data_IF_114484129438
#
_entry.id   IF_114484129438
#
_cell.length_a   1.000
_cell.length_b   1.000
_cell.length_c   1.000
_cell.angle_alpha   90.00
_cell.angle_beta   90.00
_cell.angle_gamma   90.00
#
_symmetry.space_group_name_H-M   'P 1'
#
loop_
_entity.id
_entity.type
_entity.pdbx_description
1 polymer ?
#
# COMPACT_ATOMS: atom_id res chain seq x y z
N UNK A 1 14.44 3.12 18.14
CA UNK A 1 15.59 2.82 17.19
C UNK A 1 15.68 3.48 15.91
N UNK A 2 16.51 3.81 15.14
CA UNK A 2 16.69 5.03 13.91
C UNK A 2 16.77 4.06 13.06
N UNK A 3 15.36 3.60 12.06
CA UNK A 3 15.89 2.98 11.15
C UNK A 3 16.96 2.61 9.86
N UNK A 4 17.57 1.54 9.51
CA UNK A 4 18.65 1.34 9.24
C UNK A 4 18.34 1.06 7.69
N UNK A 5 18.50 1.94 6.54
CA UNK A 5 18.44 1.87 5.49
C UNK A 5 18.73 0.46 4.27
N UNK A 6 20.38 0.02 5.13
CA UNK A 6 20.95 -0.58 4.47
C UNK A 6 20.07 -2.35 4.51
N UNK A 7 19.77 -2.66 5.74
CA UNK A 7 18.76 -3.62 6.20
C UNK A 7 17.52 -3.93 5.63
N UNK A 8 16.98 -2.58 5.28
CA UNK A 8 15.79 -2.38 5.04
C UNK A 8 15.32 -2.58 3.74
N UNK A 9 16.73 -1.83 2.89
CA UNK A 9 16.87 -2.48 1.39
C UNK A 9 16.73 -3.93 1.25
N UNK A 10 17.48 -4.35 2.04
CA UNK A 10 17.29 -5.97 1.91
C UNK A 10 16.59 -7.19 1.65
N UNK A 11 15.57 -6.48 2.61
CA UNK A 11 14.28 -7.41 3.20
C UNK A 11 12.69 -6.71 2.77
N UNK A 12 12.56 -5.41 2.70
CA UNK A 12 11.59 -4.60 2.47
C UNK A 12 10.49 -4.83 3.98
N UNK A 13 11.30 -5.07 5.29
CA UNK A 13 10.17 -5.29 6.72
C UNK A 13 11.04 -4.37 7.21
N UNK A 14 10.12 -3.52 7.33
CA UNK A 14 10.29 -2.44 8.76
C UNK A 14 9.42 -3.34 10.26
N UNK A 15 10.48 -3.35 10.94
CA UNK A 15 10.25 -3.94 12.07
C UNK A 15 10.74 -3.03 13.64
N UNK A 16 9.45 -2.49 14.03
CA UNK A 16 9.91 -1.29 15.47
C UNK A 16 9.05 -1.57 16.61
N UNK A 17 9.95 -1.51 17.86
CA UNK A 17 9.13 -1.58 18.69
C UNK A 17 9.52 -0.01 19.57
N UNK A 18 8.76 1.01 19.55
CA UNK A 18 8.89 2.14 19.50
C UNK A 18 8.50 2.94 19.77
N UNK A 19 8.54 4.23 20.63
CA UNK A 19 6.70 5.46 20.60
C UNK A 19 6.41 5.81 19.43
N UNK A 20 5.26 6.21 19.83
CA UNK A 20 4.72 6.42 18.34
C UNK A 20 5.39 7.71 17.41
N UNK A 21 5.59 8.55 18.13
CA UNK A 21 6.57 9.57 17.46
C UNK A 21 7.51 9.38 16.82
N UNK A 22 8.64 8.19 17.00
CA UNK A 22 9.83 7.65 16.40
C UNK A 22 9.28 6.91 15.43
N UNK A 23 8.25 5.88 15.49
CA UNK A 23 7.53 5.55 14.54
C UNK A 23 7.06 6.41 12.92
N UNK A 24 6.20 7.09 13.52
CA UNK A 24 6.00 8.21 12.68
C UNK A 24 7.18 9.01 11.83
N UNK A 25 8.30 8.87 12.53
CA UNK A 25 9.46 10.28 11.75
C UNK A 25 10.04 8.74 11.22
N UNK A 26 9.98 7.68 10.99
CA UNK A 26 10.65 6.31 10.54
C UNK A 26 10.06 6.08 9.20
N UNK A 27 8.41 6.16 9.37
CA UNK A 27 7.58 6.22 8.42
C UNK A 27 7.75 7.52 7.19
N UNK A 28 8.26 8.89 7.53
CA UNK A 28 8.19 10.09 7.08
C UNK A 28 9.86 9.90 6.31
N UNK A 29 10.69 9.30 6.75
CA UNK A 29 12.00 8.57 5.94
C UNK A 29 12.18 8.05 5.14
N UNK A 30 11.08 6.81 5.26
CA UNK A 30 10.38 5.75 3.90
C UNK A 30 9.85 6.63 3.06
N UNK A 31 8.47 7.19 3.26
CA UNK A 31 8.21 7.85 2.32
C UNK A 31 8.92 9.15 1.21
N UNK A 32 10.19 9.89 1.79
CA UNK A 32 11.03 10.41 1.52
C UNK A 32 12.31 9.69 1.08
N UNK A 33 12.55 8.44 1.30
CA UNK A 33 13.15 7.32 0.16
C UNK A 33 12.53 6.54 -0.79
N UNK A 34 11.44 6.66 -1.42
CA UNK A 34 10.43 6.06 -1.79
C UNK A 34 9.99 7.40 -3.08
N UNK A 35 10.01 8.59 -2.67
CA UNK A 35 9.72 10.22 -3.25
C UNK A 35 10.96 9.88 -4.11
N UNK A 36 12.77 9.72 -3.84
CA UNK A 36 13.56 9.92 -3.90
C UNK A 36 13.74 9.06 -5.07
N UNK A 37 13.26 7.59 -4.78
CA UNK A 37 13.54 6.48 -5.71
C UNK A 37 12.10 6.94 -7.48
N UNK A 38 11.15 7.54 -6.69
CA UNK A 38 10.47 7.55 -7.80
C UNK A 38 10.86 8.57 -8.91
N UNK A 39 11.24 9.87 -8.10
CA UNK A 39 11.88 11.10 -8.42
C UNK A 39 13.34 10.95 -9.78
N UNK A 40 14.15 9.96 -9.02
CA UNK A 40 15.04 9.33 -10.29
C UNK A 40 14.60 8.57 -10.99
N UNK A 41 13.33 7.33 -11.22
CA UNK A 41 13.01 6.98 -12.49
C UNK A 41 12.33 7.55 -12.90
N UNK A 42 11.51 9.09 -12.48
CA UNK A 42 11.03 10.17 -13.93
C UNK A 42 12.65 10.63 -14.62
N UNK A 43 13.43 11.12 -13.75
CA UNK A 43 14.77 11.81 -14.32
C UNK A 43 14.74 10.62 -15.18
N UNK A 44 15.50 9.25 -15.31
CA UNK A 44 15.76 8.33 -15.92
C UNK A 44 14.74 8.32 -17.07
N UNK A 45 13.42 8.36 -17.07
CA UNK A 45 12.64 8.42 -17.82
C UNK A 45 12.71 9.38 -18.48
N UNK A 46 12.85 10.95 -18.50
CA UNK A 46 13.13 11.84 -18.85
C UNK A 46 13.91 11.59 -19.84
N UNK A 47 15.18 11.49 -19.68
CA UNK A 47 16.66 11.51 -20.10
C UNK A 47 16.57 10.44 -20.97
N UNK A 48 16.19 8.81 -21.06
CA UNK A 48 16.04 8.20 -21.82
C UNK A 48 15.18 8.72 -23.16
N UNK A 49 13.82 9.12 -22.89
CA UNK A 49 13.33 9.46 -24.05
C UNK A 49 13.95 10.78 -24.84
N UNK A 50 14.76 11.91 -24.10
CA UNK A 50 15.37 12.87 -24.94
C UNK A 50 16.82 12.32 -25.33
N UNK A 51 17.27 11.03 -24.75
CA UNK A 51 18.41 10.89 -25.71
C UNK A 51 17.41 10.26 -27.13
N UNK A 52 16.70 9.14 -27.31
CA UNK A 52 16.37 8.98 -28.23
C UNK A 52 15.21 9.71 -28.79
N UNK A 53 15.13 10.97 -29.19
CA UNK A 53 14.85 11.87 -30.45
C UNK A 53 16.27 12.50 -30.45
N UNK A 54 16.91 12.92 -29.04
CA UNK A 54 18.41 13.26 -29.97
C UNK A 54 18.87 12.38 -30.68
N UNK A 55 18.64 10.89 -30.69
CA UNK A 55 19.30 10.04 -31.45
C UNK A 55 19.12 10.34 -33.10
N UNK A 56 17.61 10.21 -33.29
CA UNK A 56 16.67 10.92 -34.34
C UNK A 56 17.04 12.13 -34.66
N UNK A 57 16.90 12.91 -34.05
CA UNK A 57 16.61 14.83 -34.40
C UNK A 57 18.02 14.85 -34.66
N UNK A 58 18.82 14.86 -33.55
CA UNK A 58 20.45 15.28 -34.00
C UNK A 58 20.93 14.59 -35.00
N UNK A 59 21.09 13.36 -35.44
CA UNK A 59 21.26 12.68 -36.78
C UNK A 59 21.14 13.25 -38.07
N UNK A 60 19.72 13.36 -37.89
CA UNK A 60 19.15 14.43 -38.67
C UNK A 60 19.96 15.74 -39.44
N UNK A 61 19.87 16.33 -37.84
CA UNK A 61 20.20 17.79 -38.35
C UNK A 61 22.33 18.07 -38.26
N UNK A 62 23.27 17.07 -37.92
CA UNK A 62 24.00 16.69 -38.11
C UNK A 62 24.77 16.52 -39.48
N UNK A 63 23.25 15.42 -40.11
CA UNK A 63 23.95 15.11 -41.41
C UNK A 63 23.61 16.44 -42.22
N UNK A 64 22.76 17.18 -42.24
CA UNK A 64 22.42 17.80 -42.94
C UNK A 64 23.89 19.24 -42.64
N UNK A 65 24.20 19.55 -41.93
CA UNK A 65 25.42 20.43 -41.68
C UNK A 65 26.70 19.80 -42.38
N UNK A 66 26.75 18.79 -42.24
CA UNK A 66 27.83 17.90 -42.91
C UNK A 66 27.48 18.03 -44.03
N UNK A 67 26.35 18.02 -44.87
CA UNK A 67 26.26 18.02 -46.46
C UNK A 67 26.21 19.67 -46.65
N UNK A 68 26.86 20.88 -45.98
CA UNK A 68 26.84 22.02 -46.05
C UNK A 68 28.77 22.10 -45.94
N UNK A 69 29.39 21.24 -45.99
CA UNK A 69 30.82 21.21 -46.14
C UNK A 69 31.12 21.13 -47.26
N UNK A 70 32.23 21.42 -47.34
CA UNK A 70 33.36 21.16 -48.74
C UNK A 70 33.54 19.42 -48.89
N UNK A 71 33.52 19.17 -50.17
CA UNK A 71 34.03 17.64 -50.60
C UNK A 71 35.44 16.86 -49.50
N UNK A 72 36.35 17.62 -49.32
CA UNK A 72 37.27 17.13 -48.57
C UNK A 72 37.25 17.13 -46.95
N UNK A 73 36.31 18.31 -46.27
CA UNK A 73 35.44 17.90 -45.01
C UNK A 73 34.51 17.02 -44.86
N UNK A 74 33.84 17.06 -46.11
CA UNK A 74 32.76 15.89 -45.94
C UNK A 74 33.04 14.17 -45.44
N UNK A 75 33.82 14.24 -46.47
CA UNK A 75 34.87 12.99 -46.50
C UNK A 75 35.48 12.27 -45.24
N UNK A 76 35.96 13.08 -44.12
CA UNK A 76 36.03 13.29 -42.96
C UNK A 76 35.35 13.33 -41.95
N UNK A 77 34.12 13.86 -41.93
CA UNK A 77 33.13 13.65 -40.99
C UNK A 77 31.93 12.94 -41.28
N UNK A 78 31.84 12.04 -42.27
CA UNK A 78 30.71 11.12 -43.20
C UNK A 78 30.23 10.18 -41.61
N UNK A 79 31.10 9.65 -41.17
CA UNK A 79 30.82 8.90 -40.08
C UNK A 79 30.56 9.37 -39.06
N UNK A 80 30.76 10.99 -38.71
CA UNK A 80 29.92 11.10 -37.56
C UNK A 80 28.67 11.46 -36.73
N UNK A 81 27.52 11.42 -37.80
CA UNK A 81 26.11 11.58 -37.61
C UNK A 81 25.83 10.30 -36.79
N UNK A 82 26.10 9.12 -37.93
CA UNK A 82 25.69 7.80 -37.58
C UNK A 82 26.35 7.13 -35.53
N UNK A 83 27.75 7.75 -35.71
CA UNK A 83 27.96 7.49 -34.01
C UNK A 83 27.65 7.79 -33.44
N UNK A 84 27.02 9.12 -33.59
CA UNK A 84 26.65 10.37 -32.59
C UNK A 84 25.24 9.53 -32.28
N UNK A 85 24.68 9.36 -33.40
CA UNK A 85 23.03 8.60 -33.49
C UNK A 85 23.07 7.30 -32.68
N UNK A 86 24.13 6.26 -33.03
CA UNK A 86 23.82 4.95 -32.44
C UNK A 86 24.14 5.10 -31.23
N UNK A 87 25.41 6.11 -30.34
CA UNK A 87 25.73 6.07 -29.51
C UNK A 87 24.32 6.70 -28.36
N UNK A 88 23.99 7.35 -29.01
CA UNK A 88 22.99 8.29 -28.08
C UNK A 88 21.74 7.37 -27.99
N UNK A 89 21.57 6.31 -29.28
CA UNK A 89 20.52 5.16 -28.91
C UNK A 89 20.75 3.91 -27.87
N UNK A 90 22.24 3.80 -28.00
CA UNK A 90 22.59 2.67 -26.50
C UNK A 90 22.26 3.30 -25.63
N UNK A 91 22.99 4.40 -25.06
CA UNK A 91 22.68 5.25 -24.13
C UNK A 91 21.04 5.50 -23.65
N UNK A 92 20.57 5.84 -24.19
CA UNK A 92 18.96 5.19 -24.04
C UNK A 92 18.12 4.24 -24.02
N UNK A 93 18.79 3.18 -24.91
CA UNK A 93 18.10 1.58 -24.46
C UNK A 93 18.98 1.51 -22.53
N UNK A 94 19.97 1.85 -22.46
CA UNK A 94 20.61 1.69 -21.03
C UNK A 94 20.03 2.04 -20.08
N UNK A 95 19.27 3.24 -20.29
CA UNK A 95 19.22 4.22 -19.49
C UNK A 95 17.19 3.23 -18.60
N UNK A 96 16.89 2.92 -20.46
CA UNK A 96 15.62 2.06 -20.11
C UNK A 96 15.39 0.60 -19.08
N UNK A 97 16.89 0.03 -19.34
CA UNK A 97 17.02 -0.86 -18.72
C UNK A 97 17.53 -0.54 -17.39
N UNK A 98 18.01 0.60 -16.75
CA UNK A 98 18.87 0.96 -15.59
C UNK A 98 17.17 1.40 -14.95
N UNK A 99 16.12 1.71 -15.87
CA UNK A 99 14.96 2.23 -14.98
C UNK A 99 14.03 1.28 -14.51
N UNK A 100 14.15 0.19 -15.45
CA UNK A 100 13.09 -1.25 -15.50
C UNK A 100 13.65 -1.76 -14.39
N UNK A 101 15.37 -2.06 -14.35
CA UNK A 101 16.00 -2.25 -12.78
C UNK A 101 15.17 -1.64 -11.83
N UNK A 102 15.32 -0.43 -11.78
CA UNK A 102 14.90 0.59 -10.53
C UNK A 102 13.87 0.26 -10.44
N UNK A 103 12.34 0.30 -10.94
CA UNK A 103 11.05 -0.56 -10.71
C UNK A 103 10.63 -1.34 -9.32
N UNK A 104 12.18 -2.30 -9.61
CA UNK A 104 11.99 -3.24 -8.76
C UNK A 104 11.45 -2.53 -6.85
N UNK A 105 11.78 -1.16 -7.03
CA UNK A 105 12.72 -0.85 -5.48
C UNK A 105 11.62 0.22 -5.11
N UNK A 106 10.47 0.17 -6.20
CA UNK A 106 9.16 0.89 -5.78
C UNK A 106 8.63 0.40 -4.69
N UNK A 107 7.69 1.43 -3.55
CA UNK A 107 7.50 0.94 -2.29
C UNK A 107 5.88 0.79 -2.69
N UNK A 108 5.22 0.33 -1.59
CA UNK A 108 3.75 0.61 -1.82
C UNK A 108 3.42 1.52 -0.96
N UNK A 109 3.20 3.00 -1.96
CA UNK A 109 2.75 4.12 -1.20
C UNK A 109 1.65 4.44 -0.13
N UNK A 110 0.69 2.96 -0.55
CA UNK A 110 -0.70 3.05 0.11
C UNK A 110 -0.07 2.58 1.66
N UNK A 111 0.66 1.24 1.58
CA UNK A 111 0.91 0.61 3.10
C UNK A 111 1.62 1.26 4.12
N UNK A 112 3.14 2.11 3.79
CA UNK A 112 3.40 3.13 5.07
C UNK A 112 2.34 4.55 4.80
N UNK A 113 1.59 4.98 4.15
CA UNK A 113 0.43 5.94 4.24
C UNK A 113 -0.67 5.66 5.01
N UNK A 114 -0.65 4.27 4.93
CA UNK A 114 -2.05 4.09 5.84
C UNK A 114 -1.71 3.77 7.21
N UNK A 115 -0.52 3.11 7.51
CA UNK A 115 -0.01 3.44 9.05
C UNK A 115 -0.18 4.50 9.54
N UNK A 116 0.74 5.36 8.77
CA UNK A 116 0.70 6.80 9.27
C UNK A 116 -0.11 7.65 9.25
N UNK A 117 -1.51 7.21 8.86
CA UNK A 117 -2.42 8.34 8.85
C UNK A 117 -3.10 7.48 9.79
N UNK A 118 -2.76 5.88 10.03
CA UNK A 118 -4.08 5.19 11.39
C UNK A 118 -3.24 5.82 13.02
N UNK A 119 -2.13 5.79 12.91
CA UNK A 119 -1.33 6.48 13.50
C UNK A 119 -1.45 7.71 14.22
N UNK A 120 -1.38 8.77 13.33
CA UNK A 120 -1.84 10.21 13.39
C UNK A 120 -2.98 10.12 14.00
N UNK A 121 -4.40 9.00 13.64
CA UNK A 121 -5.35 9.29 14.07
C UNK A 121 -5.62 9.34 15.63
N UNK A 122 -4.50 7.68 16.50
CA UNK A 122 -4.71 7.21 17.41
C UNK A 122 -4.20 7.93 18.24
N UNK A 123 -2.75 8.47 17.97
CA UNK A 123 -1.57 9.31 18.56
C UNK A 123 -2.56 9.76 20.23
N UNK A 124 -3.93 10.11 19.83
CA UNK A 124 -4.26 11.06 21.30
C UNK A 124 -4.63 10.11 22.04
N UNK A 125 -4.85 8.93 21.98
CA UNK A 125 -5.76 7.82 22.63
C UNK A 125 -4.74 6.89 23.38
N UNK A 126 -3.31 6.55 22.78
CA UNK A 126 -2.04 5.91 22.88
C UNK A 126 -1.72 6.56 24.34
N UNK A 127 -1.49 5.42 25.24
CA UNK A 127 -0.39 5.60 26.01
C UNK A 127 1.09 6.48 25.74
N UNK A 128 1.45 7.46 26.33
CA UNK A 128 2.58 8.19 25.52
C UNK A 128 3.73 7.71 26.12
N UNK A 129 3.61 6.54 27.41
CA UNK A 129 4.47 6.16 28.16
C UNK A 129 4.55 4.20 27.26
N UNK A 130 3.68 4.03 26.16
CA UNK A 130 3.98 2.58 26.11
C UNK A 130 4.31 2.26 24.49
N UNK A 131 5.02 1.87 24.39
CA UNK A 131 5.64 1.75 22.81
C UNK A 131 4.78 0.64 22.19
N UNK A 132 4.67 1.19 21.30
CA UNK A 132 4.11 0.43 19.98
C UNK A 132 4.88 -0.50 19.17
N UNK A 133 4.22 -1.64 19.16
CA UNK A 133 4.97 -2.53 18.47
C UNK A 133 4.61 -2.92 16.60
N UNK A 134 5.80 -2.53 15.87
CA UNK A 134 5.06 -2.32 14.75
C UNK A 134 5.81 -3.27 13.65
N UNK A 135 4.96 -4.23 12.80
CA UNK A 135 5.81 -4.97 11.64
C UNK A 135 5.10 -4.19 10.04
N UNK A 136 5.94 -4.14 9.39
CA UNK A 136 5.07 -3.66 8.40
C UNK A 136 6.28 -4.08 6.77
N UNK A 137 5.24 -4.74 5.90
CA UNK A 137 6.21 -5.61 5.05
C UNK A 137 5.64 -4.87 3.13
N UNK A 138 7.20 -3.88 2.86
CA UNK A 138 6.74 -3.39 1.92
C UNK A 138 7.08 -4.47 0.31
N UNK A 139 7.44 -5.44 0.54
CA UNK A 139 7.83 -6.05 -0.44
C UNK A 139 6.23 -6.38 -1.49
N UNK A 140 6.69 -6.29 -2.88
CA UNK A 140 5.89 -6.92 -3.56
C UNK A 140 5.14 -7.86 -3.26
N UNK A 141 3.65 -8.09 -3.80
CA UNK A 141 2.64 -9.11 -3.10
C UNK A 141 2.82 -10.28 -3.63
N UNK A 142 3.42 -10.32 -4.75
CA UNK A 142 3.48 -11.78 -5.51
C UNK A 142 5.09 -12.56 -5.80
N UNK A 143 5.89 -11.83 -4.49
CA UNK A 143 7.14 -12.36 -3.97
C UNK A 143 6.81 -13.90 -3.73
N UNK A 144 7.82 -15.08 -4.41
CA UNK A 144 7.93 -16.27 -4.15
C UNK A 144 7.61 -16.83 -2.78
N UNK A 145 8.22 -15.85 -1.49
CA UNK A 145 8.09 -16.29 -0.19
C UNK A 145 6.78 -16.05 0.35
N UNK A 146 5.46 -15.23 -0.20
CA UNK A 146 4.24 -15.16 0.04
C UNK A 146 3.46 -16.17 -0.77
N UNK A 147 4.21 -17.05 -2.08
CA UNK A 147 3.10 -18.19 -2.74
C UNK A 147 2.98 -19.17 -1.58
N UNK A 148 1.50 -19.25 -1.02
CA UNK A 148 0.95 -20.12 -0.64
C UNK A 148 0.57 -21.78 -1.47
N UNK A 149 0.33 -21.59 -2.67
CA UNK A 149 0.38 -22.98 -3.68
C UNK A 149 0.17 -22.27 -5.08
N UNK A 150 0.86 -23.23 -5.82
CA UNK A 150 0.07 -23.42 -7.07
C UNK A 150 -1.11 -24.35 -7.56
N UNK A 151 -2.10 -23.76 -8.37
CA UNK A 151 -2.71 -25.12 -8.46
C UNK A 151 -3.32 -25.02 -9.92
N UNK A 152 -3.75 -26.26 -10.40
CA UNK A 152 -4.70 -25.90 -11.73
C UNK A 152 -5.93 -25.67 -11.82
N UNK A 153 -6.47 -25.25 -12.78
CA UNK A 153 -7.84 -24.93 -12.17
C UNK A 153 -8.82 -24.90 -14.22
N UNK A 154 -8.78 -26.14 -14.50
CA UNK A 154 -9.27 -26.27 -16.29
C UNK A 154 -7.98 -26.17 -16.62
N UNK A 155 -7.85 -24.95 -17.65
CA UNK A 155 -6.99 -24.90 -18.60
C UNK A 155 -6.07 -23.37 -18.01
N UNK A 156 -6.48 -23.05 -16.27
CA UNK A 156 -5.64 -21.91 -16.05
C UNK A 156 -4.67 -22.24 -14.98
N UNK A 157 -3.49 -22.05 -15.07
CA UNK A 157 -2.52 -22.23 -13.30
C UNK A 157 -2.92 -20.85 -13.10
N UNK A 158 -2.98 -21.26 -11.53
CA UNK A 158 -3.30 -20.42 -10.75
C UNK A 158 -2.07 -20.36 -9.50
N UNK A 159 -1.93 -19.09 -9.21
CA UNK A 159 -0.67 -18.89 -8.12
C UNK A 159 -1.16 -18.14 -7.27
N UNK A 160 -2.09 -18.79 -6.10
CA UNK A 160 -2.04 -18.29 -5.01
C UNK A 160 -1.29 -17.58 -3.85
N UNK A 161 -1.23 -16.32 -3.32
CA UNK A 161 -0.34 -15.48 -2.71
C UNK A 161 -1.13 -14.90 -1.47
N UNK A 162 -0.76 -14.87 -0.44
CA UNK A 162 -0.92 -14.30 0.68
C UNK A 162 -0.21 -13.61 1.29
N UNK A 163 -0.46 -12.28 1.55
CA UNK A 163 0.65 -11.12 2.24
C UNK A 163 0.53 -10.28 3.23
N UNK A 164 0.68 -11.01 4.49
CA UNK A 164 0.31 -10.59 6.41
C UNK A 164 1.38 -9.31 6.36
N UNK A 165 1.09 -8.16 5.54
CA UNK A 165 2.03 -7.14 4.93
C UNK A 165 1.84 -5.92 6.54
N UNK A 166 0.84 -6.15 7.47
CA UNK A 166 0.73 -4.95 8.47
C UNK A 166 0.08 -5.91 9.70
N UNK A 167 0.84 -5.44 10.81
CA UNK A 167 0.61 -5.96 12.01
C UNK A 167 0.94 -4.89 13.39
N UNK A 168 0.09 -4.23 14.02
CA UNK A 168 0.32 -3.37 15.41
C UNK A 168 -0.08 -3.87 16.02
N UNK A 169 0.46 -3.28 17.46
CA UNK A 169 0.27 -3.42 18.85
C UNK A 169 0.52 -2.41 19.11
N UNK A 170 -0.40 -2.20 19.47
CA UNK A 170 -0.25 -0.89 21.26
C UNK A 170 -1.10 -0.68 22.34
N UNK A 171 -0.91 0.08 23.12
CA UNK A 171 -1.06 0.17 24.01
C UNK A 171 -2.80 1.29 24.81
N UNK A 172 -3.78 1.52 24.86
CA UNK A 172 -4.36 2.36 24.72
C UNK A 172 -4.17 3.07 26.31
N UNK A 173 -4.44 4.60 26.72
CA UNK A 173 -4.24 4.90 27.90
C UNK A 173 -5.01 4.36 29.20
N UNK A 174 -6.24 3.90 28.85
CA UNK A 174 -7.15 3.30 29.35
C UNK A 174 -6.98 1.55 29.93
N UNK A 175 -5.83 1.33 29.80
CA UNK A 175 -4.94 -0.11 29.97
C UNK A 175 -5.42 -0.84 28.66
N UNK A 176 -6.29 -0.76 27.73
CA UNK A 176 -7.08 -1.62 26.50
C UNK A 176 -5.56 -2.12 25.44
N UNK A 177 -5.78 -3.18 25.25
CA UNK A 177 -4.41 -3.55 24.51
C UNK A 177 -5.10 -3.52 22.84
N UNK A 178 -4.39 -3.04 21.79
CA UNK A 178 -5.05 -2.56 20.32
C UNK A 178 -4.33 -3.72 19.52
N UNK A 179 -4.49 -3.93 18.38
CA UNK A 179 -4.23 -5.20 17.67
C UNK A 179 -4.80 -4.78 16.47
N UNK A 180 -3.79 -4.59 15.44
CA UNK A 180 -4.81 -3.87 14.09
C UNK A 180 -3.69 -4.91 13.20
N UNK A 181 -4.21 -5.86 12.29
CA UNK A 181 -3.76 -6.48 11.35
C UNK A 181 -4.52 -6.25 9.98
N UNK A 182 -3.28 -6.04 8.80
CA UNK A 182 -4.18 -6.36 7.39
C UNK A 182 -3.00 -7.91 6.25
N UNK A 183 -4.28 -8.44 6.14
CA UNK A 183 -3.35 -9.58 4.77
C UNK A 183 -4.34 -9.56 3.46
N UNK A 184 -3.37 -9.30 2.41
CA UNK A 184 -3.18 -9.44 1.04
C UNK A 184 -3.86 -10.74 0.90
N UNK A 185 -4.96 -10.65 0.05
CA UNK A 185 -5.05 -12.39 -1.13
C UNK A 185 -5.11 -11.72 -2.30
N UNK A 186 -3.81 -12.37 -2.98
CA UNK A 186 -3.65 -12.57 -4.42
C UNK A 186 -4.02 -13.48 -4.75
N UNK A 187 -4.67 -13.95 -6.29
CA UNK A 187 -4.47 -15.07 -6.74
C UNK A 187 -4.23 -14.61 -8.36
N UNK A 188 -3.05 -15.11 -8.83
CA UNK A 188 -3.01 -14.55 -10.59
C UNK A 188 -3.30 -16.04 -11.54
N UNK A 189 -3.68 -15.81 -12.40
CA UNK A 189 -4.14 -17.06 -13.09
C UNK A 189 -3.41 -16.71 -14.37
N UNK A 190 -3.09 -17.43 -15.01
CA UNK A 190 -2.17 -17.44 -16.58
C UNK A 190 -2.99 -18.88 -17.69
N UNK A 191 -3.10 -18.44 -18.96
CA UNK A 191 -3.52 -19.54 -19.71
C UNK A 191 -2.58 -19.47 -21.07
N UNK A 192 -1.88 -20.29 -21.53
CA UNK A 192 -1.48 -20.38 -23.28
C UNK A 192 -2.87 -20.65 -23.96
N UNK A 193 -2.91 -20.40 -24.93
CA UNK A 193 -3.74 -20.56 -26.21
C UNK A 193 -3.21 -20.45 -27.27
N UNK A 194 -3.60 -21.32 -28.43
CA UNK A 194 -2.98 -20.10 -29.98
C UNK A 194 -4.26 -19.79 -30.58
N UNK A 195 -3.95 -18.17 -31.17
CA UNK A 195 -5.23 -17.92 -32.28
C UNK A 195 -5.36 -18.61 -33.18
N UNK A 196 -6.74 -18.03 -33.68
CA UNK A 196 -7.27 -18.54 -35.38
C UNK A 196 -5.95 -18.57 -36.37
N UNK A 197 -5.15 -17.79 -36.17
CA UNK A 197 -3.37 -17.56 -36.98
C UNK A 197 -2.52 -18.15 -36.34
N UNK A 198 -2.53 -19.08 -35.65
CA UNK A 198 -1.30 -20.13 -35.14
C UNK A 198 -0.89 -19.21 -34.01
N UNK A 199 -0.13 -17.83 -33.91
CA UNK A 199 0.35 -17.40 -32.86
C UNK A 199 0.10 -17.79 -31.34
N UNK A 200 0.80 -17.91 -30.50
CA UNK A 200 0.82 -18.53 -29.19
C UNK A 200 0.51 -17.18 -28.20
N UNK A 201 -0.59 -16.72 -27.46
CA UNK A 201 -1.17 -15.77 -26.61
C UNK A 201 -1.03 -15.97 -25.35
N UNK A 202 -0.99 -15.31 -24.58
CA UNK A 202 -0.76 -15.52 -23.49
C UNK A 202 -2.35 -14.49 -22.94
N UNK A 203 -2.96 -15.54 -21.78
CA UNK A 203 -4.37 -14.41 -21.11
C UNK A 203 -3.76 -14.66 -20.04
N UNK A 204 -3.94 -13.48 -19.15
CA UNK A 204 -3.64 -13.34 -17.35
C UNK A 204 -5.05 -12.88 -16.88
N UNK A 205 -5.37 -13.21 -15.70
CA UNK A 205 -6.19 -12.54 -14.83
C UNK A 205 -5.46 -12.20 -13.30
N UNK A 206 -5.69 -11.66 -12.84
CA UNK A 206 -5.51 -11.25 -11.73
C UNK A 206 -6.59 -10.74 -10.45
N UNK A 207 -6.94 -11.62 -9.49
CA UNK A 207 -8.20 -11.15 -8.53
C UNK A 207 -7.43 -10.93 -6.80
N UNK A 208 -7.89 -10.10 -6.70
CA UNK A 208 -7.12 -9.89 -4.77
C UNK A 208 -8.79 -9.67 -4.03
N UNK A 209 -8.28 -9.80 -2.24
CA UNK A 209 -9.27 -9.10 -1.29
C UNK A 209 -7.72 -9.25 -0.50
N UNK A 210 -8.52 -7.54 0.54
CA UNK A 210 -7.80 -7.14 1.12
C UNK A 210 -8.26 -7.65 2.56
N UNK A 211 -7.53 -8.41 3.83
CA UNK A 211 -8.28 -8.67 5.05
C UNK A 211 -7.80 -7.60 5.86
N UNK A 212 -8.84 -6.80 6.75
CA UNK A 212 -7.94 -5.72 7.61
C UNK A 212 -8.99 -6.46 8.60
N UNK A 213 -8.39 -6.58 9.89
CA UNK A 213 -8.80 -6.81 10.77
C UNK A 213 -8.19 -5.80 12.09
N UNK A 214 -9.58 -5.84 13.35
CA UNK A 214 -9.07 -4.49 13.92
C UNK A 214 -9.54 -5.47 15.80
N UNK A 215 -8.69 -5.53 16.52
CA UNK A 215 -8.95 -6.36 17.82
C UNK A 215 -8.65 -5.50 18.67
N UNK A 216 -9.19 -5.45 20.32
CA UNK A 216 -9.37 -5.07 21.31
C UNK A 216 -9.17 -6.01 22.50
N UNK A 217 -8.35 -6.15 23.46
CA UNK A 217 -8.36 -6.89 24.50
C UNK A 217 -8.80 -5.90 25.41
N UNK A 218 -9.33 -6.22 26.60
CA UNK A 218 -9.92 -5.91 27.70
C UNK A 218 -9.74 -6.16 28.78
N UNK A 219 -9.40 -5.76 30.21
CA UNK A 219 -9.35 -6.32 31.36
C UNK A 219 -10.81 -6.78 31.65
N UNK A 220 -11.64 -8.16 32.20
CA UNK A 220 -12.32 -8.79 32.24
C UNK A 220 -13.40 -7.54 33.18
N UNK A 221 -13.21 -7.40 34.28
CA UNK A 221 -13.34 -6.78 35.56
C UNK A 221 -13.98 -5.43 35.42
N UNK A 222 -12.93 -4.88 34.19
CA UNK A 222 -13.91 -3.70 34.30
C UNK A 222 -15.09 -3.37 32.67
N UNK A 223 -15.23 -4.60 32.44
CA UNK A 223 -16.25 -4.99 31.35
C UNK A 223 -17.09 -6.12 32.04
N UNK A 224 -17.90 -6.39 32.89
CA UNK A 224 -18.43 -7.83 33.05
C UNK A 224 -19.99 -7.80 32.00
N UNK A 225 -20.04 -9.28 31.29
CA UNK A 225 -20.92 -9.70 30.67
C UNK A 225 -20.63 -9.36 29.38
N UNK A 226 -19.08 -9.05 29.27
CA UNK A 226 -19.27 -8.28 27.53
C UNK A 226 -19.30 -9.33 26.40
N UNK A 227 -19.16 -10.96 26.76
CA UNK A 227 -19.68 -12.24 25.95
C UNK A 227 -20.69 -12.19 25.29
N UNK A 228 -21.98 -11.31 26.48
CA UNK A 228 -23.30 -12.04 26.42
C UNK A 228 -23.73 -10.96 25.21
N UNK A 229 -22.73 -9.27 24.95
CA UNK A 229 -23.22 -8.69 24.16
C UNK A 229 -23.58 -9.10 22.39
N UNK A 230 -22.74 -10.00 22.32
CA UNK A 230 -22.58 -10.95 20.30
C UNK A 230 -23.39 -10.74 19.94
N UNK A 231 -24.74 -10.24 20.16
CA UNK A 231 -25.87 -9.81 19.36
C UNK A 231 -26.32 -9.13 18.96
N UNK A 232 -26.02 -8.12 20.12
CA UNK A 232 -26.08 -6.57 19.71
C UNK A 232 -24.67 -5.64 19.05
N UNK A 233 -23.57 -6.65 19.27
CA UNK A 233 -22.56 -6.06 18.42
C UNK A 233 -22.69 -6.05 17.37
N UNK A 234 -23.58 -6.59 17.02
CA UNK A 234 -23.45 -6.52 14.87
C UNK A 234 -24.26 -5.77 14.56
N UNK A 235 -25.24 -5.01 15.18
CA UNK A 235 -26.00 -3.97 15.36
C UNK A 235 -25.32 -2.55 15.20
N UNK A 236 -24.53 -2.96 16.52
CA UNK A 236 -23.46 -1.54 17.03
C UNK A 236 -22.29 -1.37 15.59
N UNK A 237 -22.19 -2.61 14.74
CA UNK A 237 -21.15 -2.25 13.95
C UNK A 237 -21.34 -1.31 13.14
N UNK A 238 -20.98 0.14 12.77
CA UNK A 238 -21.23 1.11 11.75
C UNK A 238 -19.37 0.91 10.65
N UNK A 239 -19.87 0.19 9.18
CA UNK A 239 -18.97 0.58 8.48
C UNK A 239 -18.95 1.33 7.33
N UNK A 240 -18.12 1.36 6.99
CA UNK A 240 -18.04 2.88 5.74
C UNK A 240 -18.73 1.91 4.82
N UNK A 241 -19.35 2.59 3.47
CA UNK A 241 -19.85 2.13 2.20
C UNK A 241 -19.06 1.74 1.18
N UNK A 242 -19.42 0.10 0.74
CA UNK A 242 -18.22 -0.72 -0.18
C UNK A 242 -17.76 -1.75 1.15
N UNK A 243 -17.51 -1.65 2.74
CA UNK A 243 -16.82 -2.56 3.20
C UNK A 243 -17.69 -3.55 4.02
N UNK A 244 -17.40 -4.72 3.86
CA UNK A 244 -18.08 -6.25 3.84
C UNK A 244 -18.07 -6.43 5.53
N UNK A 245 -18.24 -6.46 6.35
CA UNK A 245 -18.36 -7.12 7.83
C UNK A 245 -17.81 -9.01 7.46
N UNK A 246 -16.70 -9.29 7.65
CA UNK A 246 -16.43 -10.56 7.19
C UNK A 246 -16.61 -11.47 8.94
N UNK A 247 -16.06 -10.73 9.91
CA UNK A 247 -16.48 -11.94 11.14
C UNK A 247 -16.52 -10.76 12.65
N UNK A 248 -17.49 -11.02 13.00
CA UNK A 248 -17.10 -10.29 14.92
C UNK A 248 -17.11 -11.59 15.76
N UNK A 249 -16.27 -11.51 16.62
CA UNK A 249 -15.81 -11.85 17.72
C UNK A 249 -16.12 -11.43 19.34
N UNK A 250 -16.49 -11.76 19.77
CA UNK A 250 -16.65 -10.92 21.15
C UNK A 250 -16.38 -12.11 21.77
N UNK A 251 -15.59 -12.01 23.10
CA UNK A 251 -15.34 -13.21 24.31
C UNK A 251 -15.52 -12.28 25.83
N UNK A 252 -15.24 -12.69 26.55
CA UNK A 252 -15.14 -12.06 27.85
C UNK A 252 -13.89 -10.72 27.77
N UNK A 253 -12.72 -11.36 27.31
CA UNK A 253 -11.93 -10.05 27.52
C UNK A 253 -10.74 -9.78 26.12
N UNK A 254 -11.82 -10.19 24.95
CA UNK A 254 -11.37 -9.49 23.85
C UNK A 254 -12.99 -9.35 22.78
N UNK A 255 -12.65 -8.08 21.92
CA UNK A 255 -13.72 -7.92 20.76
C UNK A 255 -12.27 -8.25 19.85
N UNK A 256 -12.88 -8.36 18.35
CA UNK A 256 -11.97 -8.75 16.83
C UNK A 256 -13.28 -8.60 16.19
N UNK A 257 -12.78 -7.04 15.27
CA UNK A 257 -13.61 -7.12 14.24
C UNK A 257 -12.85 -7.64 12.80
N UNK A 258 -13.46 -7.82 12.23
CA UNK A 258 -12.49 -8.39 10.56
C UNK A 258 -14.04 -7.69 9.34
N UNK A 259 -12.99 -7.31 7.81
CA UNK A 259 -13.71 -6.68 7.26
C UNK A 259 -13.12 -6.98 6.13
N UNK A 260 -13.89 -7.28 5.07
CA UNK A 260 -13.08 -7.43 3.31
C UNK A 260 -13.21 -5.89 2.89
N UNK A 261 -12.06 -5.56 1.99
CA UNK A 261 -11.64 -4.34 1.48
C UNK A 261 -11.24 -4.63 0.10
N UNK A 262 -11.64 -4.14 -0.64
CA UNK A 262 -11.16 -4.78 -2.25
C UNK A 262 -10.09 -4.65 -2.40
N UNK A 263 -9.50 -5.12 -3.65
CA UNK A 263 -7.86 -4.95 -3.71
C UNK A 263 -7.65 -3.72 -4.10
N UNK A 264 -8.70 -2.47 -4.82
CA UNK A 264 -7.82 -1.21 -5.40
C UNK A 264 -8.04 -0.17 -3.90
N UNK A 265 -8.12 -0.71 -2.91
CA UNK A 265 -8.18 0.47 -1.82
C UNK A 265 -7.03 1.31 -1.94
N UNK A 266 -7.44 2.45 -0.70
CA UNK A 266 -6.39 3.47 -0.98
C UNK A 266 -6.45 4.40 0.36
N UNK A 267 -5.95 5.06 0.50
CA UNK A 267 -5.33 6.16 1.61
C UNK A 267 -5.94 7.44 1.45
N UNK A 268 -6.99 7.84 1.55
CA UNK A 268 -7.26 9.18 1.74
C UNK A 268 -6.84 10.54 2.45
N UNK A 269 -5.43 10.98 2.66
CA UNK A 269 -4.90 11.81 3.06
C UNK A 269 -5.77 13.00 2.84
N UNK A 270 -6.70 13.57 3.80
CA UNK A 270 -7.55 15.14 3.55
C UNK A 270 -6.66 15.80 3.11
N UNK A 271 -6.04 15.66 1.75
CA UNK A 271 -5.50 17.16 1.26
C UNK A 271 -6.93 18.09 1.11
N UNK A 272 -6.98 19.47 0.70
CA UNK A 272 -7.97 19.94 0.88
C UNK A 272 -8.57 19.38 -1.10
N UNK A 273 -10.05 19.52 -1.08
CA UNK A 273 -10.16 19.22 -2.77
C UNK A 273 -9.41 20.48 -3.34
N UNK A 274 -9.10 20.07 -4.94
CA UNK A 274 -8.77 21.09 -5.55
C UNK A 274 -10.16 22.50 -5.68
N UNK A 275 -9.46 23.22 -6.09
CA UNK A 275 -11.18 24.44 -6.04
C UNK A 275 -11.65 23.99 -7.41
N UNK A 276 -13.13 23.97 -6.85
CA UNK A 276 -13.89 23.65 -7.85
C UNK A 276 -13.39 23.93 -9.38
N UNK A 277 -13.38 23.25 -10.55
CA UNK A 277 -13.21 23.56 -11.86
C UNK A 277 -11.66 23.23 -12.10
N UNK A 278 -11.28 22.56 -11.76
CA UNK A 278 -9.62 22.24 -12.17
C UNK A 278 -9.16 20.65 -11.69
N UNK A 279 -10.29 19.64 -12.45
CA UNK A 279 -9.17 18.32 -12.11
C UNK A 279 -7.88 18.55 -12.93
N UNK A 280 -6.80 17.91 -11.77
CA UNK A 280 -5.48 18.24 -12.29
C UNK A 280 -5.17 16.84 -13.01
N UNK A 281 -5.08 17.33 -14.66
CA UNK A 281 -4.68 16.04 -15.54
C UNK A 281 -3.50 15.19 -15.11
N UNK A 282 -4.31 14.23 -14.64
CA UNK A 282 -3.19 12.54 -14.59
C UNK A 282 -3.09 12.80 -12.78
N UNK A 283 -4.46 12.52 -11.96
CA UNK A 283 -4.93 12.02 -10.78
C UNK A 283 -5.52 10.80 -11.09
N UNK A 284 -4.94 9.37 -10.35
CA UNK A 284 -6.01 8.36 -11.04
C UNK A 284 -7.28 8.98 -9.75
N UNK A 285 -8.40 8.09 -10.28
CA UNK A 285 -9.41 8.61 -9.32
C UNK A 285 -9.15 7.91 -7.99
N UNK A 286 -10.29 9.08 -6.82
CA UNK A 286 -9.53 8.42 -5.48
C UNK A 286 -9.83 6.76 -5.38
N UNK A 287 -9.45 6.23 -4.88
CA UNK A 287 -9.63 4.35 -4.29
C UNK A 287 -10.86 4.51 -4.05
N UNK A 288 -11.91 3.66 -4.24
CA UNK A 288 -13.66 3.71 -3.41
C UNK A 288 -13.56 3.41 -2.57
N UNK A 289 -12.35 2.72 -1.74
CA UNK A 289 -11.96 2.70 -0.13
C UNK A 289 -10.66 2.82 0.25
N UNK A 290 -11.13 3.72 1.54
CA UNK A 290 -10.69 4.18 2.71
C UNK A 290 -10.07 3.30 3.65
N UNK A 291 -8.53 2.47 3.64
CA UNK A 291 -8.61 1.50 4.74
C UNK A 291 -8.30 2.47 6.31
N UNK A 292 -7.67 3.68 6.41
CA UNK A 292 -7.36 3.83 7.21
C UNK A 292 -8.52 4.31 7.90
N UNK A 293 -10.17 5.00 7.38
CA UNK A 293 -11.18 5.53 7.61
C UNK A 293 -11.91 4.43 8.17
N UNK A 294 -11.85 3.26 7.19
CA UNK A 294 -12.75 2.07 7.81
C UNK A 294 -11.86 1.03 8.89
N UNK A 295 -10.60 1.38 9.26
CA UNK A 295 -9.88 0.75 10.84
C UNK A 295 -10.30 1.60 11.73
N UNK A 296 -10.35 3.08 11.67
CA UNK A 296 -10.94 3.97 12.80
C UNK A 296 -12.51 3.78 12.57
N UNK A 297 -13.39 3.34 11.91
CA UNK A 297 -14.69 3.55 12.21
C UNK A 297 -14.60 1.80 12.93
N UNK A 298 -14.00 1.02 12.56
CA UNK A 298 -13.96 -0.21 13.07
C UNK A 298 -13.68 -0.23 14.87
N UNK A 299 -12.61 0.70 14.92
CA UNK A 299 -12.35 0.72 16.05
C UNK A 299 -13.59 1.37 17.10
N UNK A 300 -14.01 2.48 16.43
CA UNK A 300 -15.09 3.10 17.05
C UNK A 300 -16.40 2.52 17.73
N UNK A 301 -16.77 1.56 16.24
CA UNK A 301 -17.71 1.01 16.60
C UNK A 301 -17.59 -0.38 17.88
N UNK A 302 -15.95 -1.10 17.65
CA UNK A 302 -15.53 -1.58 18.96
C UNK A 302 -15.91 -1.31 20.01
N UNK A 303 -15.32 0.06 20.39
CA UNK A 303 -15.83 1.40 21.57
C UNK A 303 -17.48 1.48 22.08
N UNK A 304 -18.06 1.74 20.82
CA UNK A 304 -19.38 1.62 20.86
C UNK A 304 -19.71 0.49 21.78
N UNK A 305 -19.57 -0.85 21.67
CA UNK A 305 -20.19 -2.16 22.47
C UNK A 305 -19.75 -1.95 23.69
N UNK A 306 -18.39 -1.62 23.65
CA UNK A 306 -17.74 -1.66 24.92
C UNK A 306 -18.11 -0.44 26.05
N UNK A 307 -18.97 0.77 25.65
CA UNK A 307 -19.71 1.64 26.05
C UNK A 307 -21.09 1.30 26.46
N UNK A 308 -22.13 0.36 25.60
CA UNK A 308 -22.72 -0.40 26.34
C UNK A 308 -23.18 -1.32 27.36
N UNK A 309 -21.67 -2.01 27.75
CA UNK A 309 -21.41 -2.65 28.81
C UNK A 309 -21.64 -1.78 30.24
N UNK A 310 -20.86 -0.45 29.82
CA UNK A 310 -20.03 0.53 31.05
C UNK A 310 -22.09 1.40 31.27
N UNK A 311 -23.05 1.43 30.35
CA UNK A 311 -23.98 2.20 30.75
C UNK A 311 -24.81 1.43 31.45
N UNK A 312 -24.84 -0.29 30.98
CA UNK A 312 -25.86 -1.17 31.76
C UNK A 312 -25.50 -1.42 33.51
N UNK A 313 -24.11 -1.37 33.44
CA UNK A 313 -24.20 -1.20 35.04
C UNK A 313 -23.64 -0.23 36.32
N UNK A 314 -24.13 1.31 35.14
CA UNK A 314 -24.37 2.53 35.84
C UNK A 314 -25.98 2.77 36.04
N UNK A 315 -27.06 2.11 35.63
CA UNK A 315 -28.65 2.26 35.80
C UNK A 315 -28.43 1.93 37.26
N UNK A 316 -29.19 3.21 38.42
CA UNK A 316 -29.43 2.83 39.82
C UNK A 316 -31.22 2.43 39.35
N UNK A 317 -31.23 1.22 40.09
CA UNK A 317 -32.83 0.87 40.55
C UNK A 317 -33.81 1.73 40.32
N UNK A 318 -34.37 2.72 39.39
CA UNK A 318 -35.73 3.44 39.96
C UNK A 318 -36.81 2.14 40.61
N UNK A 319 -36.72 2.32 42.17
CA UNK A 319 -37.79 1.76 42.57
C UNK A 319 -39.06 2.50 42.81
N UNK A 320 -39.81 1.94 41.68
CA UNK A 320 -41.49 2.59 41.60
C UNK A 320 -42.04 2.36 43.02
N UNK A 321 -42.76 3.89 43.80
CA UNK A 321 -43.19 3.84 44.46
C UNK A 321 -44.42 3.60 44.68
N UNK A 322 -44.98 2.25 45.27
CA UNK A 322 -46.43 2.05 45.20
C UNK A 322 -47.61 3.06 45.39
#
# INVERSE_FOLDING_TARGET
MALDPSAFQKTYVYEARAPVAEVLADLKALEELDARAEQKRRTLWIAAWSLLVFSIAGTALLSLAVGQLSFEQQDAFAGLPLLVGVASFVAGIVLFVIRARAGRTDLDNRRYGMLATLLKRLQVDLDVNAPVDVKLDLAPRDEERKCVGKSKRGRWDCENFTDAWLSLHGRFADGTHLHVSMVEHLQKRKRYGRSSSGKTKLKTKRKGKTLLQVGLRVKPERFPGLAGLRANAKQAARLPPGVVLSRLDVAEDRLAMRVVLDQEWGVLTTKPAPPAGKAPKGLVPPAPQDAARAATMMLLSLYQVLGTTRRRNTAPGRQQPV
#
